data_IF_737802347623
#
_entry.id   IF_737802347623
#
_cell.length_a   1.000
_cell.length_b   1.000
_cell.length_c   1.000
_cell.angle_alpha   90.00
_cell.angle_beta   90.00
_cell.angle_gamma   90.00
#
_symmetry.space_group_name_H-M   'P 1'
#
loop_
_entity.id
_entity.type
_entity.pdbx_description
1 polymer ?
#
# COMPACT_ATOMS: atom_id res chain seq x y z
N UNK A 1 -69.74 41.24 -57.72
CA UNK A 1 -70.10 39.96 -57.28
C UNK A 1 -69.58 38.73 -56.56
N UNK A 2 -70.30 38.38 -55.65
CA UNK A 2 -69.64 36.95 -54.78
C UNK A 2 -67.72 37.47 -53.75
N UNK A 3 -68.00 37.53 -52.88
CA UNK A 3 -67.82 36.48 -51.61
C UNK A 3 -67.37 35.11 -51.79
N UNK A 4 -66.70 34.52 -51.13
CA UNK A 4 -66.07 35.06 -49.98
C UNK A 4 -65.07 34.05 -49.08
N UNK A 5 -64.62 34.30 -47.87
CA UNK A 5 -63.79 33.59 -46.36
C UNK A 5 -62.52 33.14 -47.32
N UNK A 6 -61.35 32.80 -46.38
CA UNK A 6 -61.56 33.17 -44.66
C UNK A 6 -59.85 33.30 -44.83
N UNK A 7 -59.55 34.03 -43.31
CA UNK A 7 -59.08 33.71 -42.10
C UNK A 7 -58.00 32.37 -42.23
N UNK A 8 -56.59 32.47 -41.31
CA UNK A 8 -56.55 33.67 -40.54
C UNK A 8 -54.82 33.61 -40.43
N UNK A 9 -54.55 34.54 -39.39
CA UNK A 9 -52.79 34.57 -39.20
C UNK A 9 -52.01 33.67 -38.65
N UNK A 10 -50.83 33.29 -39.22
CA UNK A 10 -49.93 32.60 -38.72
C UNK A 10 -48.38 33.75 -38.15
N UNK A 11 -48.22 35.01 -36.95
CA UNK A 11 -47.48 35.14 -36.71
C UNK A 11 -46.72 34.03 -35.72
N UNK A 12 -45.74 33.02 -35.49
CA UNK A 12 -45.02 33.11 -34.47
C UNK A 12 -43.52 32.88 -34.81
N UNK A 13 -42.94 33.80 -33.85
CA UNK A 13 -41.28 33.79 -33.75
C UNK A 13 -40.88 32.41 -33.39
N UNK A 14 -39.83 32.01 -33.95
CA UNK A 14 -38.59 31.49 -33.30
C UNK A 14 -37.46 31.29 -33.82
N UNK A 15 -36.68 31.97 -33.27
CA UNK A 15 -35.06 32.07 -33.01
C UNK A 15 -34.56 31.09 -32.45
N UNK A 16 -33.82 29.96 -33.17
CA UNK A 16 -33.13 28.88 -32.35
C UNK A 16 -32.32 28.02 -33.32
N UNK A 17 -31.29 27.91 -34.24
CA UNK A 17 -30.36 27.21 -34.75
C UNK A 17 -29.03 27.53 -33.96
N UNK A 18 -28.99 27.56 -32.88
CA UNK A 18 -27.72 27.14 -32.52
C UNK A 18 -27.18 25.77 -32.80
N UNK A 19 -25.93 25.92 -33.75
CA UNK A 19 -25.33 24.99 -34.62
C UNK A 19 -24.94 23.90 -32.90
N UNK A 20 -25.47 23.24 -32.59
CA UNK A 20 -25.05 22.58 -31.26
C UNK A 20 -23.79 21.36 -32.03
N UNK A 21 -22.69 22.22 -31.66
CA UNK A 21 -21.14 21.15 -32.55
C UNK A 21 -21.00 20.78 -31.06
N UNK A 22 -21.39 19.22 -31.15
CA UNK A 22 -21.27 18.14 -30.21
C UNK A 22 -19.88 18.13 -29.57
N UNK A 23 -19.57 19.08 -28.73
CA UNK A 23 -18.31 18.91 -27.90
C UNK A 23 -18.80 17.97 -27.42
N UNK A 24 -19.15 16.90 -27.72
CA UNK A 24 -18.60 15.32 -27.18
C UNK A 24 -17.36 15.02 -27.26
N UNK A 25 -16.99 15.40 -25.64
CA UNK A 25 -15.00 14.21 -25.48
C UNK A 25 -14.35 15.62 -24.91
N UNK A 26 -14.81 16.50 -24.30
CA UNK A 26 -14.05 16.96 -23.13
C UNK A 26 -14.60 16.03 -21.81
N UNK A 27 -14.37 14.89 -21.26
CA UNK A 27 -14.56 14.39 -20.09
C UNK A 27 -13.35 15.04 -19.24
N UNK A 28 -14.27 16.44 -18.76
CA UNK A 28 -13.07 17.71 -17.79
C UNK A 28 -12.66 16.57 -17.27
N UNK A 29 -11.15 16.75 -17.08
CA UNK A 29 -10.02 16.24 -16.34
C UNK A 29 -9.80 16.88 -15.26
N UNK A 30 -10.97 16.44 -14.33
CA UNK A 30 -11.00 17.21 -13.01
C UNK A 30 -10.41 15.96 -12.17
N UNK A 31 -9.07 17.34 -10.91
CA UNK A 31 -7.94 16.37 -10.76
C UNK A 31 -9.13 15.61 -9.63
N UNK A 32 -8.96 14.26 -9.89
CA UNK A 32 -9.63 13.06 -8.86
C UNK A 32 -9.16 13.60 -7.26
N UNK A 33 -10.53 13.82 -6.32
CA UNK A 33 -10.06 14.54 -4.98
C UNK A 33 -9.01 12.74 -4.28
N UNK A 34 -8.30 13.02 -4.02
CA UNK A 34 -7.64 11.73 -3.14
C UNK A 34 -7.21 11.78 -1.65
N UNK A 35 -7.61 10.98 -0.80
CA UNK A 35 -7.43 11.08 0.52
C UNK A 35 -6.21 9.41 1.07
N UNK A 36 -5.91 9.71 2.30
CA UNK A 36 -4.35 9.03 2.60
C UNK A 36 -5.28 8.49 3.92
N UNK A 37 -4.91 7.13 4.02
CA UNK A 37 -5.39 6.30 5.76
C UNK A 37 -4.52 6.92 6.73
N UNK A 38 -4.87 7.17 8.26
CA UNK A 38 -3.92 8.29 9.22
C UNK A 38 -4.01 7.07 9.78
N UNK A 39 -5.02 6.24 10.33
CA UNK A 39 -4.40 4.77 11.48
C UNK A 39 -4.02 3.88 10.34
N UNK A 40 -3.44 3.09 11.53
CA UNK A 40 -2.56 1.79 11.08
C UNK A 40 -3.52 0.41 10.27
N UNK A 41 -4.60 0.46 10.59
CA UNK A 41 -5.57 -0.04 9.81
C UNK A 41 -7.25 0.72 9.88
N UNK A 42 -7.48 0.89 8.48
CA UNK A 42 -8.91 0.91 8.51
C UNK A 42 -9.87 0.34 7.34
N UNK A 43 -10.96 0.26 8.26
CA UNK A 43 -11.89 -0.94 7.33
C UNK A 43 -12.52 -0.21 6.57
N UNK A 44 -12.54 -0.33 4.87
CA UNK A 44 -13.61 -0.42 4.10
C UNK A 44 -14.60 -1.13 4.36
N UNK A 45 -15.96 -0.47 4.00
CA UNK A 45 -17.14 -0.79 4.38
C UNK A 45 -18.09 -1.10 3.18
N UNK A 46 -19.17 -1.75 3.11
CA UNK A 46 -19.91 -2.29 2.06
C UNK A 46 -20.53 -1.05 2.12
N UNK A 47 -21.13 -0.58 2.98
CA UNK A 47 -22.50 0.92 3.54
C UNK A 47 -21.87 1.73 4.39
N UNK A 48 -22.15 2.68 4.60
CA UNK A 48 -21.55 3.80 5.17
C UNK A 48 -22.29 3.69 6.92
N UNK A 49 -22.24 2.81 7.64
CA UNK A 49 -22.46 2.27 8.93
C UNK A 49 -21.24 1.28 9.53
N UNK A 50 -21.30 1.14 10.89
CA UNK A 50 -20.01 0.52 11.24
C UNK A 50 -20.56 -0.99 11.73
N UNK A 51 -21.88 -1.23 11.67
CA UNK A 51 -22.70 -2.62 11.12
C UNK A 51 -22.73 -3.59 10.05
N UNK A 52 -21.97 -2.48 8.74
CA UNK A 52 -22.32 -3.44 7.66
C UNK A 52 -20.76 -4.07 7.59
N UNK A 53 -21.03 -5.16 6.39
CA UNK A 53 -19.97 -6.17 6.28
C UNK A 53 -18.36 -5.20 6.08
N UNK A 54 -17.29 -5.78 6.70
CA UNK A 54 -16.18 -5.17 5.76
C UNK A 54 -15.77 -5.53 4.46
N UNK A 55 -15.16 -4.88 3.45
CA UNK A 55 -14.97 -5.04 1.98
C UNK A 55 -13.08 -5.31 2.31
N UNK A 56 -12.94 -4.26 2.62
CA UNK A 56 -10.70 -4.61 2.50
C UNK A 56 -10.50 -4.32 3.58
N UNK A 57 -9.33 -4.27 4.60
CA UNK A 57 -8.64 -3.70 5.61
C UNK A 57 -7.52 -2.83 4.81
N UNK A 58 -7.94 -1.58 4.93
CA UNK A 58 -6.61 -0.43 4.69
C UNK A 58 -5.40 0.00 5.32
N UNK A 59 -4.47 0.09 4.97
CA UNK A 59 -3.10 0.13 5.64
C UNK A 59 -2.75 1.38 5.55
N UNK A 60 -2.12 2.27 6.74
CA UNK A 60 -2.00 3.34 6.73
C UNK A 60 -1.10 3.90 5.57
N UNK A 61 -0.95 4.98 5.32
CA UNK A 61 -0.93 5.86 4.42
C UNK A 61 -1.20 5.05 2.32
N UNK A 62 -2.30 4.24 2.31
CA UNK A 62 -3.11 3.47 1.46
C UNK A 62 -3.74 5.32 0.77
N UNK A 63 -3.37 5.27 -0.48
CA UNK A 63 -4.25 6.21 -1.31
C UNK A 63 -5.76 5.56 -1.66
N UNK A 64 -6.50 6.20 -1.64
CA UNK A 64 -8.10 6.57 -1.70
C UNK A 64 -8.72 7.66 -2.56
N UNK A 65 -9.30 6.81 -4.00
CA UNK A 65 -10.07 8.09 -4.37
C UNK A 65 -10.95 8.60 -3.95
N UNK A 66 -11.41 9.34 -4.14
CA UNK A 66 -13.16 9.88 -3.11
C UNK A 66 -14.09 9.79 -4.48
N UNK A 67 -14.89 9.53 -5.05
CA UNK A 67 -15.97 9.34 -5.65
C UNK A 67 -17.55 10.12 -4.57
N UNK A 68 -17.74 10.08 -3.27
CA UNK A 68 -18.78 10.51 -2.84
C UNK A 68 -18.45 10.67 -1.25
N UNK A 69 -19.41 11.83 -0.97
CA UNK A 69 -19.34 12.61 0.41
C UNK A 69 -20.35 13.11 1.27
N UNK A 70 -20.31 11.80 2.23
CA UNK A 70 -22.03 11.31 2.68
C UNK A 70 -21.27 11.78 4.60
N UNK A 71 -21.30 12.97 5.13
CA UNK A 71 -20.39 13.07 6.11
C UNK A 71 -21.42 12.46 7.16
N UNK A 72 -20.11 11.86 8.06
CA UNK A 72 -18.57 11.92 8.27
C UNK A 72 -18.08 10.81 7.03
N UNK A 73 -18.94 9.63 6.28
CA UNK A 73 -18.23 9.14 5.47
C UNK A 73 -18.24 8.98 3.72
N UNK A 74 -17.12 8.64 4.24
CA UNK A 74 -16.54 9.04 2.09
C UNK A 74 -16.39 7.79 1.66
N UNK A 75 -17.54 7.79 0.57
CA UNK A 75 -17.24 6.66 -0.88
C UNK A 75 -15.60 6.66 -1.52
N UNK A 76 -15.04 5.50 -1.54
CA UNK A 76 -13.56 5.72 -1.66
C UNK A 76 -13.21 4.73 -2.75
N UNK A 77 -12.83 4.30 -3.71
CA UNK A 77 -11.78 3.40 -4.48
C UNK A 77 -10.60 3.52 -3.74
N UNK A 78 -9.70 2.14 -3.30
CA UNK A 78 -8.38 1.63 -3.03
C UNK A 78 -7.67 1.03 -4.41
N UNK A 79 -6.79 1.35 -5.10
CA UNK A 79 -6.09 0.37 -5.87
C UNK A 79 -6.66 0.75 -7.50
N UNK A 80 -7.87 1.49 -7.70
CA UNK A 80 -8.69 1.86 -9.21
C UNK A 80 -9.27 0.62 -8.86
N UNK A 81 -9.43 -0.29 -8.36
CA UNK A 81 -10.31 -1.36 -7.87
C UNK A 81 -11.42 -1.84 -7.57
N UNK A 82 -10.83 -1.73 -5.93
CA UNK A 82 -12.04 -1.77 -5.02
C UNK A 82 -12.72 -0.60 -4.08
N UNK A 83 -14.19 -0.60 -4.29
CA UNK A 83 -14.90 0.39 -3.91
C UNK A 83 -15.71 0.22 -2.68
N UNK A 84 -15.96 1.47 -1.91
CA UNK A 84 -16.38 1.04 -0.19
C UNK A 84 -16.35 2.04 0.34
N UNK A 85 -16.72 2.36 1.86
CA UNK A 85 -17.03 3.15 2.23
C UNK A 85 -16.25 3.42 3.89
N UNK A 86 -15.39 4.56 3.87
CA UNK A 86 -14.57 4.83 4.71
C UNK A 86 -15.20 6.09 5.79
N UNK A 87 -14.29 5.90 6.90
CA UNK A 87 -14.86 7.16 8.30
C UNK A 87 -13.78 8.16 7.69
N UNK A 88 -14.63 9.58 7.77
CA UNK A 88 -13.58 10.15 7.45
C UNK A 88 -12.62 10.74 8.14
N UNK A 89 -12.93 10.72 9.84
CA UNK A 89 -11.66 10.97 10.50
C UNK A 89 -10.63 9.95 10.70
N UNK A 90 -10.75 9.00 10.10
CA UNK A 90 -9.48 8.10 9.64
C UNK A 90 -8.49 8.46 8.25
N UNK A 91 -9.16 9.49 7.76
CA UNK A 91 -8.13 9.98 6.34
C UNK A 91 -7.67 11.35 6.25
N UNK A 92 -6.98 11.86 5.69
CA UNK A 92 -6.41 12.81 5.39
C UNK A 92 -5.24 13.02 3.94
N UNK A 93 -4.72 14.32 4.27
CA UNK A 93 -3.35 14.29 3.53
C UNK A 93 -2.29 13.71 3.78
N UNK A 94 -0.99 13.74 2.78
CA UNK A 94 0.03 13.36 3.10
C UNK A 94 0.18 14.09 4.81
N UNK A 95 0.70 14.60 4.70
CA UNK A 95 0.80 15.35 6.47
C UNK A 95 -0.26 14.73 7.87
N UNK A 96 -1.21 14.64 7.63
CA UNK A 96 -1.82 13.91 8.55
C UNK A 96 -1.78 12.93 8.99
N UNK A 97 -1.24 11.96 7.62
CA UNK A 97 -0.40 10.96 7.06
C UNK A 97 0.39 10.58 8.61
N UNK A 98 2.16 11.61 8.04
CA UNK A 98 3.04 11.68 8.55
C UNK A 98 2.87 12.24 10.30
N UNK A 99 2.09 13.17 10.45
CA UNK A 99 1.41 13.06 11.93
C UNK A 99 0.62 12.17 12.67
N UNK A 100 0.14 11.51 12.04
CA UNK A 100 -0.85 10.39 12.69
C UNK A 100 0.42 9.55 13.06
N UNK A 101 1.56 9.66 12.35
CA UNK A 101 2.73 8.09 12.77
C UNK A 101 3.32 8.63 13.77
N UNK A 102 3.73 9.98 13.47
CA UNK A 102 4.63 10.81 14.75
C UNK A 102 4.26 10.32 15.94
N UNK A 103 3.03 11.04 16.28
CA UNK A 103 1.81 10.55 17.25
C UNK A 103 2.44 9.26 18.06
N UNK A 104 1.89 8.24 16.94
CA UNK A 104 1.77 6.75 17.54
C UNK A 104 3.03 6.49 17.66
N UNK A 105 4.33 7.09 17.02
CA UNK A 105 6.02 6.12 17.75
C UNK A 105 5.89 7.31 18.88
N UNK A 106 5.50 8.53 19.38
CA UNK A 106 5.74 9.37 20.69
C UNK A 106 5.15 8.32 21.86
N UNK A 107 3.75 7.93 21.42
CA UNK A 107 3.11 7.20 22.16
C UNK A 107 4.03 6.33 22.65
N UNK A 108 4.41 5.32 21.81
CA UNK A 108 5.08 3.85 22.15
C UNK A 108 6.19 4.85 22.86
N UNK A 109 7.20 5.36 22.60
CA UNK A 109 8.31 5.56 23.19
C UNK A 109 8.23 6.46 24.74
N UNK A 110 6.95 6.80 25.03
CA UNK A 110 6.66 7.17 26.80
C UNK A 110 5.82 6.02 27.27
N UNK A 111 5.54 4.79 26.75
CA UNK A 111 4.63 3.43 26.91
C UNK A 111 6.13 2.90 27.62
N UNK A 112 7.39 2.97 26.97
CA UNK A 112 8.63 1.91 27.42
C UNK A 112 9.54 2.48 29.29
N UNK A 113 8.31 3.06 29.80
CA UNK A 113 8.75 3.67 30.92
C UNK A 113 8.86 3.44 32.22
N UNK A 114 7.13 2.61 31.80
CA UNK A 114 6.54 2.24 33.61
C UNK A 114 5.87 1.23 33.64
N UNK A 115 6.95 0.57 34.33
CA UNK A 115 7.18 -1.05 35.08
C UNK A 115 5.95 -2.21 34.59
N UNK A 116 6.36 -3.48 34.23
CA UNK A 116 6.58 -4.12 35.16
C UNK A 116 7.00 -5.64 34.80
N UNK A 117 7.23 -6.85 35.53
CA UNK A 117 7.89 -7.65 35.83
C UNK A 117 7.72 -9.17 35.27
N UNK A 118 9.23 -9.85 34.96
CA UNK A 118 9.37 -11.42 34.73
C UNK A 118 8.37 -12.10 35.34
N UNK A 119 7.63 -13.24 34.88
CA UNK A 119 7.10 -14.31 35.19
C UNK A 119 8.01 -15.46 35.24
N UNK A 120 8.37 -15.82 36.32
CA UNK A 120 9.58 -17.21 36.41
C UNK A 120 8.61 -18.70 35.88
N UNK A 121 9.94 -19.68 35.46
CA UNK A 121 9.23 -21.01 34.57
C UNK A 121 9.00 -21.96 35.99
N UNK A 122 8.06 -22.83 35.45
CA UNK A 122 8.07 -24.20 36.19
C UNK A 122 7.65 -25.33 35.39
N UNK A 123 8.01 -26.53 35.49
CA UNK A 123 8.18 -27.69 34.56
C UNK A 123 6.97 -28.71 33.76
N UNK A 124 7.51 -29.44 33.22
CA UNK A 124 6.61 -30.36 32.34
C UNK A 124 6.10 -31.42 33.08
N UNK A 125 4.98 -31.94 33.02
CA UNK A 125 4.96 -33.81 32.84
C UNK A 125 3.45 -34.36 31.59
N UNK A 126 3.70 -35.19 31.45
CA UNK A 126 3.23 -35.47 29.68
C UNK A 126 2.07 -36.29 28.92
N UNK A 127 2.27 -36.11 28.04
CA UNK A 127 1.16 -37.24 27.06
C UNK A 127 -0.04 -37.85 27.02
N UNK A 128 -0.45 -37.49 26.02
CA UNK A 128 -1.47 -38.99 25.44
C UNK A 128 -1.76 -38.29 24.10
N UNK A 129 -1.23 -38.98 22.56
CA UNK A 129 -1.56 -38.83 21.25
C UNK A 129 -2.74 -39.66 21.47
N UNK A 130 -3.56 -39.58 19.92
CA UNK A 130 -3.31 -39.89 18.74
C UNK A 130 -3.91 -38.86 17.64
N UNK A 131 -3.27 -38.49 16.69
CA UNK A 131 -3.41 -38.96 15.33
C UNK A 131 -2.60 -38.11 14.17
N UNK A 132 -1.28 -38.74 13.78
CA UNK A 132 -1.08 -38.63 13.14
C UNK A 132 -1.10 -38.04 11.09
N UNK A 133 -0.92 -37.10 10.40
CA UNK A 133 -1.25 -37.00 8.94
C UNK A 133 0.11 -36.22 8.85
N UNK A 134 0.38 -36.81 7.36
CA UNK A 134 2.13 -36.97 7.28
C UNK A 134 2.96 -35.81 6.92
N UNK A 135 4.24 -35.35 7.83
CA UNK A 135 5.73 -34.21 7.48
C UNK A 135 5.26 -34.36 5.51
N UNK A 136 4.80 -33.17 5.52
CA UNK A 136 5.74 -32.81 4.16
C UNK A 136 7.29 -32.46 4.53
N UNK A 137 8.10 -33.35 4.04
CA UNK A 137 9.50 -33.72 3.77
C UNK A 137 10.11 -32.41 3.76
N UNK A 138 11.01 -31.91 4.36
CA UNK A 138 12.14 -30.76 3.67
C UNK A 138 12.94 -30.94 2.78
N UNK A 139 12.47 -30.77 1.60
CA UNK A 139 13.93 -31.22 0.55
C UNK A 139 14.45 -30.07 0.79
N UNK A 140 15.96 -29.93 0.86
CA UNK A 140 16.87 -29.24 0.66
C UNK A 140 16.86 -28.49 -0.17
N UNK A 141 17.06 -27.22 0.06
CA UNK A 141 17.04 -25.98 -0.83
C UNK A 141 17.92 -26.61 -2.38
N UNK A 142 16.95 -26.15 -3.35
CA UNK A 142 17.92 -26.57 -4.35
C UNK A 142 19.52 -25.61 -4.55
N UNK A 143 20.38 -26.23 -4.94
CA UNK A 143 21.33 -25.04 -5.41
C UNK A 143 21.32 -24.77 -6.38
N UNK A 144 20.97 -23.28 -6.48
CA UNK A 144 20.57 -22.23 -6.61
C UNK A 144 18.99 -21.18 -6.48
N UNK A 145 18.29 -21.86 -5.49
CA UNK A 145 17.15 -21.67 -5.43
C UNK A 145 17.15 -20.28 -5.07
N UNK A 146 15.99 -18.99 -5.27
CA UNK A 146 16.13 -17.92 -4.61
C UNK A 146 15.16 -18.41 -3.33
N UNK A 147 16.07 -17.99 -2.31
CA UNK A 147 14.97 -18.16 -0.58
C UNK A 147 15.22 -16.99 -0.16
N UNK A 148 14.59 -16.62 1.13
CA UNK A 148 14.04 -15.68 2.14
C UNK A 148 15.62 -15.48 2.76
N UNK A 149 15.87 -16.60 3.08
CA UNK A 149 16.89 -16.89 4.31
C UNK A 149 18.72 -16.47 3.59
N UNK A 150 18.36 -16.49 2.12
CA UNK A 150 19.45 -16.15 1.37
C UNK A 150 19.67 -14.42 0.65
N UNK A 151 18.42 -14.22 0.65
CA UNK A 151 17.93 -13.30 0.35
C UNK A 151 18.38 -12.03 1.69
N UNK A 152 18.11 -12.19 2.19
CA UNK A 152 18.12 -11.54 3.69
C UNK A 152 19.60 -11.89 4.69
N UNK A 153 20.14 -12.69 3.71
CA UNK A 153 21.69 -12.62 4.63
C UNK A 153 22.53 -11.22 4.72
N UNK A 154 22.76 -10.89 6.00
CA UNK A 154 23.56 -9.70 5.88
C UNK A 154 22.48 -8.66 6.36
N UNK A 155 21.29 -8.97 6.35
CA UNK A 155 20.81 -7.38 6.80
C UNK A 155 20.24 -7.27 7.79
N UNK A 156 19.75 -6.21 8.40
CA UNK A 156 19.81 -5.82 9.70
C UNK A 156 18.90 -6.52 10.82
N UNK A 157 19.49 -6.69 11.74
CA UNK A 157 18.62 -7.62 12.85
C UNK A 157 16.97 -7.12 13.46
N UNK A 158 16.80 -5.64 12.94
CA UNK A 158 15.81 -5.72 13.47
C UNK A 158 14.53 -5.46 11.84
N UNK A 159 15.00 -6.05 11.11
CA UNK A 159 14.29 -6.80 9.65
C UNK A 159 13.55 -7.96 10.29
N UNK A 160 12.38 -7.59 10.63
CA UNK A 160 11.48 -8.13 10.84
C UNK A 160 10.71 -8.60 9.78
N UNK A 161 10.38 -10.32 9.34
CA UNK A 161 9.61 -10.64 8.30
C UNK A 161 7.98 -11.32 8.99
N UNK A 162 7.00 -10.81 8.52
CA UNK A 162 5.87 -11.63 8.41
C UNK A 162 5.18 -12.26 7.68
N UNK A 163 4.59 -13.40 7.83
CA UNK A 163 3.78 -14.05 6.83
C UNK A 163 1.99 -13.22 6.88
N UNK A 164 2.05 -12.73 5.16
CA UNK A 164 0.75 -12.11 5.29
C UNK A 164 0.04 -12.87 4.26
N UNK A 165 -1.43 -11.98 4.33
CA UNK A 165 -2.61 -13.17 3.09
C UNK A 165 -1.83 -13.09 1.82
N UNK A 166 -2.24 -14.63 1.40
CA UNK A 166 -1.28 -14.90 0.17
C UNK A 166 -2.07 -14.43 -0.88
N UNK A 167 -1.57 -14.04 -2.10
CA UNK A 167 -1.31 -13.12 -3.01
C UNK A 167 -1.94 -14.37 -4.92
N UNK A 168 -3.51 -14.90 -4.95
CA UNK A 168 -3.37 -15.63 -6.13
C UNK A 168 -3.05 -17.05 -5.76
N UNK A 169 -2.77 -17.56 -4.24
CA UNK A 169 -2.51 -18.74 -3.44
C UNK A 169 -1.37 -18.98 -3.38
N UNK A 170 -0.61 -17.76 -3.87
CA UNK A 170 1.22 -17.60 -3.87
C UNK A 170 1.70 -17.51 -2.37
N UNK A 171 2.15 -18.35 -1.24
CA UNK A 171 2.67 -17.42 0.10
C UNK A 171 3.79 -16.06 0.06
N UNK A 172 3.28 -15.60 1.08
CA UNK A 172 3.76 -14.09 0.74
C UNK A 172 4.56 -13.36 1.91
N UNK A 173 5.33 -13.22 2.19
CA UNK A 173 5.98 -12.39 3.53
C UNK A 173 6.31 -10.82 3.35
N UNK A 174 6.37 -10.34 4.05
CA UNK A 174 6.76 -8.55 4.02
C UNK A 174 7.34 -8.11 5.51
N UNK A 175 8.26 -7.51 5.19
CA UNK A 175 8.81 -7.03 6.06
C UNK A 175 9.62 -5.74 6.59
N UNK A 176 9.80 -5.15 7.09
CA UNK A 176 10.67 -3.47 7.08
C UNK A 176 11.92 -3.51 8.66
N UNK A 177 12.78 -2.87 8.01
CA UNK A 177 13.36 -2.17 9.41
C UNK A 177 12.97 -1.57 10.28
N UNK A 178 13.39 -1.49 11.84
CA UNK A 178 12.47 -0.88 12.62
C UNK A 178 12.49 0.66 12.37
N UNK A 179 13.41 1.31 11.22
CA UNK A 179 13.01 2.17 11.13
C UNK A 179 12.63 2.80 10.25
N UNK A 180 11.65 1.52 9.18
CA UNK A 180 10.93 1.60 8.06
C UNK A 180 11.36 2.48 6.76
N UNK A 181 12.69 2.67 6.63
CA UNK A 181 13.57 3.12 5.66
C UNK A 181 13.38 2.32 4.61
N UNK A 182 13.40 0.52 4.77
CA UNK A 182 13.68 -0.42 4.35
C UNK A 182 12.64 -1.31 4.19
N UNK A 183 11.92 -2.22 2.93
CA UNK A 183 10.50 -3.25 2.94
C UNK A 183 11.09 -3.69 2.32
N UNK A 184 10.91 -5.00 2.81
CA UNK A 184 10.61 -6.46 1.30
C UNK A 184 9.45 -6.49 1.47
N UNK A 185 9.44 -7.51 0.30
CA UNK A 185 8.60 -8.43 0.34
C UNK A 185 8.61 -9.30 -0.37
N UNK A 186 8.22 -10.62 -0.11
CA UNK A 186 8.94 -12.14 -0.67
C UNK A 186 7.81 -12.68 -1.11
N UNK A 187 7.81 -13.41 -2.76
CA UNK A 187 6.17 -14.17 -3.27
C UNK A 187 6.90 -15.37 -3.49
N UNK A 188 6.14 -16.34 -3.27
CA UNK A 188 6.29 -18.12 -3.35
C UNK A 188 7.09 -18.83 -2.07
N UNK A 189 7.05 -19.59 -2.42
CA UNK A 189 7.62 -20.73 -1.11
C UNK A 189 9.41 -20.30 -0.71
N UNK A 190 8.82 -20.14 0.70
CA UNK A 190 10.29 -19.49 1.43
C UNK A 190 11.61 -19.86 0.43
N UNK A 191 11.60 -21.06 0.10
CA UNK A 191 12.68 -22.27 -0.12
C UNK A 191 12.83 -21.93 -2.19
N UNK A 192 12.14 -21.42 -2.05
CA UNK A 192 11.80 -21.25 -3.60
C UNK A 192 11.08 -20.20 -4.21
N UNK A 193 11.64 -18.93 -4.19
CA UNK A 193 10.99 -17.31 -4.23
C UNK A 193 10.65 -17.39 -6.07
N UNK A 194 9.60 -17.42 -6.13
CA UNK A 194 9.21 -16.45 -7.46
C UNK A 194 8.94 -15.41 -7.55
N UNK A 195 9.38 -14.49 -6.47
CA UNK A 195 9.65 -12.80 -6.63
C UNK A 195 9.98 -12.31 -5.43
N UNK A 196 11.19 -11.01 -5.06
CA UNK A 196 11.29 -10.72 -3.98
C UNK A 196 11.44 -9.18 -4.47
N UNK A 197 11.03 -8.30 -3.65
CA UNK A 197 11.14 -6.60 -3.93
C UNK A 197 11.76 -5.95 -2.32
N UNK A 198 13.01 -5.05 -2.93
CA UNK A 198 13.07 -4.40 -2.10
C UNK A 198 12.45 -2.60 -2.28
N UNK A 199 11.94 -2.12 -1.56
CA UNK A 199 11.62 -0.78 -1.26
C UNK A 199 12.45 0.22 -0.62
N UNK A 200 13.06 1.16 -0.82
CA UNK A 200 13.97 2.23 -0.23
C UNK A 200 13.59 3.73 -0.26
N UNK A 201 13.47 4.42 0.95
CA UNK A 201 13.31 5.90 1.01
C UNK A 201 14.18 6.74 0.09
N UNK A 202 14.20 7.17 -0.67
CA UNK A 202 14.99 8.07 -1.00
C UNK A 202 14.61 9.57 -1.16
N UNK A 203 13.52 10.23 -0.63
CA UNK A 203 13.45 11.72 -0.81
C UNK A 203 13.21 12.22 0.59
N UNK A 204 13.69 13.36 0.75
CA UNK A 204 13.85 14.23 2.34
C UNK A 204 14.70 13.49 3.20
N UNK A 205 15.73 12.70 2.74
CA UNK A 205 16.89 11.82 3.57
C UNK A 205 17.75 12.20 3.67
N UNK A 206 19.00 11.94 4.82
CA UNK A 206 20.65 12.60 4.57
C UNK A 206 20.88 11.77 4.09
N UNK A 207 21.86 12.22 3.45
CA UNK A 207 22.98 11.39 2.47
C UNK A 207 23.47 10.00 3.14
N UNK A 208 23.47 10.58 5.26
CA UNK A 208 23.70 9.38 5.55
C UNK A 208 22.98 7.92 5.05
N UNK A 209 21.68 8.31 5.62
CA UNK A 209 20.80 7.35 5.34
C UNK A 209 20.47 7.21 3.96
N UNK A 210 20.49 7.87 3.08
CA UNK A 210 20.67 7.35 1.87
C UNK A 210 22.01 6.54 1.02
N UNK A 211 22.97 6.54 1.71
CA UNK A 211 23.72 5.80 1.82
C UNK A 211 23.89 4.72 2.27
N UNK A 212 22.96 4.44 3.45
CA UNK A 212 22.53 3.43 3.76
C UNK A 212 21.54 2.10 3.46
N UNK A 213 20.28 2.84 3.14
CA UNK A 213 19.84 2.50 1.79
C UNK A 213 20.40 1.83 1.03
N UNK A 214 21.01 2.83 0.23
CA UNK A 214 21.90 1.86 -0.74
C UNK A 214 22.83 0.79 -0.90
N UNK A 215 23.40 0.82 1.21
CA UNK A 215 24.44 -0.44 1.07
C UNK A 215 23.46 -1.77 1.06
N UNK A 216 22.42 -1.76 1.59
CA UNK A 216 21.26 -2.69 1.77
C UNK A 216 20.54 -3.01 0.20
N UNK A 217 20.10 -2.04 -0.51
CA UNK A 217 19.85 -2.32 -1.46
C UNK A 217 21.19 -3.17 -2.64
N UNK A 218 22.14 -2.47 -2.06
CA UNK A 218 23.20 -3.73 -3.31
C UNK A 218 23.64 -4.88 -2.47
N UNK A 219 23.47 -5.06 -0.84
CA UNK A 219 23.27 -6.36 -0.57
C UNK A 219 21.90 -7.07 -1.04
N UNK A 220 20.92 -7.02 -0.87
CA UNK A 220 20.03 -7.18 -1.55
C UNK A 220 20.39 -8.18 -2.59
N UNK A 221 20.59 -7.20 -4.10
CA UNK A 221 20.74 -7.76 -5.12
C UNK A 221 21.85 -8.78 -5.03
N UNK A 222 23.06 -8.22 -4.30
CA UNK A 222 24.05 -9.26 -4.54
C UNK A 222 23.89 -10.82 -3.99
N UNK A 223 23.00 -10.68 -2.76
CA UNK A 223 22.46 -12.15 -2.62
C UNK A 223 21.90 -12.72 -3.71
N UNK A 224 20.64 -11.77 -4.12
CA UNK A 224 19.54 -12.85 -5.57
C UNK A 224 20.62 -13.17 -6.98
N UNK A 225 21.71 -12.37 -7.08
CA UNK A 225 22.68 -12.00 -7.98
C UNK A 225 24.34 -12.20 -7.72
N UNK A 226 25.15 -13.10 -7.32
CA UNK A 226 25.88 -13.15 -6.50
C UNK A 226 27.30 -12.46 -7.74
N UNK A 227 27.13 -12.37 -8.91
CA UNK A 227 27.84 -12.15 -9.85
C UNK A 227 27.71 -10.27 -10.47
N UNK A 228 26.86 -9.83 -9.37
CA UNK A 228 26.67 -8.57 -9.99
C UNK A 228 27.95 -7.64 -9.13
N UNK A 229 28.58 -6.66 -9.42
CA UNK A 229 29.76 -6.17 -8.99
C UNK A 229 29.39 -4.71 -8.29
N UNK A 230 28.46 -3.91 -8.65
CA UNK A 230 28.41 -2.31 -8.52
C UNK A 230 28.28 -2.11 -6.82
N UNK A 231 29.02 -1.20 -6.64
CA UNK A 231 29.30 -0.54 -5.29
C UNK A 231 28.18 0.45 -4.63
N UNK A 232 28.35 0.49 -3.53
CA UNK A 232 27.42 1.70 -2.67
C UNK A 232 26.84 2.75 -3.16
N UNK A 233 28.10 3.37 -3.73
CA UNK A 233 28.01 4.86 -4.18
C UNK A 233 27.41 4.88 -5.83
N UNK A 234 27.99 3.76 -6.18
CA UNK A 234 27.55 3.71 -7.60
C UNK A 234 25.54 3.58 -7.35
N UNK A 235 25.22 2.48 -6.32
CA UNK A 235 23.57 2.69 -6.30
C UNK A 235 23.32 4.01 -5.60
N UNK A 236 24.00 4.19 -4.61
CA UNK A 236 23.81 5.71 -4.12
C UNK A 236 23.57 7.18 -5.04
N UNK A 237 24.28 7.04 -5.98
CA UNK A 237 24.03 7.87 -6.98
C UNK A 237 22.70 7.54 -7.94
N UNK A 238 22.64 6.38 -8.16
CA UNK A 238 21.46 5.77 -9.05
C UNK A 238 19.93 5.64 -8.28
N UNK A 239 20.18 5.97 -7.20
CA UNK A 239 18.66 6.21 -6.29
C UNK A 239 18.43 7.84 -6.47
N UNK A 240 19.30 8.53 -6.08
CA UNK A 240 19.82 10.09 -6.01
C UNK A 240 19.16 10.45 -8.01
N UNK A 241 19.83 9.58 -8.64
CA UNK A 241 18.86 10.30 -10.00
C UNK A 241 18.00 9.93 -10.07
N UNK A 242 17.61 8.62 -9.84
CA UNK A 242 15.80 8.17 -10.17
C UNK A 242 14.75 9.66 -9.20
N UNK A 243 15.51 9.49 -7.95
CA UNK A 243 14.68 10.52 -7.76
C UNK A 243 14.70 12.14 -7.80
N UNK A 244 15.83 12.73 -8.67
CA UNK A 244 15.93 14.12 -9.16
C UNK A 244 14.84 14.12 -10.66
N UNK A 245 14.51 12.94 -11.12
CA UNK A 245 13.61 13.31 -12.05
C UNK A 245 12.24 12.97 -12.34
N UNK A 246 11.74 12.83 -10.58
CA UNK A 246 10.10 13.06 -10.06
C UNK A 246 9.87 14.52 -9.62
N UNK A 247 9.36 14.46 -10.95
CA UNK A 247 8.60 16.23 -10.88
C UNK A 247 7.45 16.16 -10.78
N UNK A 248 6.54 15.44 -9.90
CA UNK A 248 5.31 15.41 -9.39
C UNK A 248 4.20 14.95 -10.58
#
# INVERSE_FOLDING_TARGET
MARSKFLADRFFVGLFFVLMASLSGCDFLLPKETVYVTVPILNLREKPTTKSQVVERLQRGRELEIFEKANPWLHVRADGKTEGWVHGNYVGDAAAVRAALQKDLARRSSSTRKKRPTPTTRPTQPATEPQETPATQTTPPSPGALSIDGMIAGMPDDLILEEVDPLEGQPRHFGATGSGQVVLEFWGPEADLLRSEIMVTVLDISDADLNRNAALVRLFIQNAVPQWQRDTAWVANFLRELSSQDVG
#
